data_IF_341292464394
#
_entry.id   IF_341292464394
#
_cell.length_a   1.000
_cell.length_b   1.000
_cell.length_c   1.000
_cell.angle_alpha   90.00
_cell.angle_beta   90.00
_cell.angle_gamma   90.00
#
_symmetry.space_group_name_H-M   'P 1'
#
loop_
_entity.id
_entity.type
_entity.pdbx_description
1 polymer ?
#
# COMPACT_ATOMS: atom_id res chain seq x y z
N UNK A 1 32.39 -2.90 -22.89
CA UNK A 1 32.65 -3.62 -21.20
C UNK A 1 31.48 -3.23 -20.46
N UNK A 2 31.15 -4.51 -19.91
CA UNK A 2 30.00 -3.65 -18.50
C UNK A 2 30.95 -2.81 -17.49
N UNK A 3 30.91 -1.90 -16.87
CA UNK A 3 31.15 -1.33 -15.60
C UNK A 3 30.56 -1.58 -14.41
N UNK A 4 31.22 -2.69 -13.66
CA UNK A 4 30.60 -3.11 -12.70
C UNK A 4 30.74 -1.70 -11.89
N UNK A 5 29.60 -2.15 -10.78
CA UNK A 5 29.73 -0.91 -10.09
C UNK A 5 30.33 -1.53 -8.87
N UNK A 6 31.15 -0.79 -7.80
CA UNK A 6 31.61 -1.61 -6.82
C UNK A 6 30.63 -1.92 -5.77
N UNK A 7 30.94 -2.92 -5.38
CA UNK A 7 29.69 -3.70 -4.38
C UNK A 7 30.18 -2.61 -3.29
N UNK A 8 28.85 -2.45 -2.98
CA UNK A 8 28.78 -1.82 -1.45
C UNK A 8 29.12 -2.92 -0.47
N UNK A 9 29.16 -2.47 0.97
CA UNK A 9 29.69 -3.04 2.32
C UNK A 9 28.33 -3.52 2.63
N UNK A 10 28.57 -4.60 3.82
CA UNK A 10 27.34 -5.30 4.80
C UNK A 10 26.37 -4.19 5.29
N UNK A 11 27.38 -2.82 6.34
CA UNK A 11 27.18 -1.69 6.82
C UNK A 11 26.12 -0.94 6.29
N UNK A 12 26.77 -1.09 4.85
CA UNK A 12 26.08 0.52 3.49
C UNK A 12 25.15 -0.19 3.42
N UNK A 13 24.69 -1.43 3.37
CA UNK A 13 23.92 -2.42 2.84
C UNK A 13 22.77 -1.96 3.75
N UNK A 14 22.97 -2.72 4.59
CA UNK A 14 22.01 -2.40 6.62
C UNK A 14 21.76 -1.54 6.39
N UNK A 15 22.38 0.18 6.65
CA UNK A 15 22.07 1.34 6.44
C UNK A 15 20.96 1.85 5.64
N UNK A 16 20.76 1.33 4.27
CA UNK A 16 20.38 1.60 3.32
C UNK A 16 18.88 0.99 3.46
N UNK A 17 18.67 -0.33 3.95
CA UNK A 17 17.42 -0.93 4.59
C UNK A 17 16.69 -0.34 5.53
N UNK A 18 17.44 0.10 6.19
CA UNK A 18 16.98 0.80 7.31
C UNK A 18 16.54 2.61 7.04
N UNK A 19 17.36 3.09 6.30
CA UNK A 19 16.90 4.52 5.56
C UNK A 19 15.65 4.39 4.67
N UNK A 20 16.12 2.88 3.61
CA UNK A 20 14.40 3.31 2.77
C UNK A 20 13.00 2.91 3.73
N UNK A 21 13.03 1.68 4.81
CA UNK A 21 12.56 1.43 6.15
C UNK A 21 11.52 2.88 6.81
N UNK A 22 12.27 3.48 7.27
CA UNK A 22 11.70 4.86 7.80
C UNK A 22 11.17 5.52 6.89
N UNK A 23 11.42 6.24 5.79
CA UNK A 23 11.23 6.62 4.48
C UNK A 23 9.92 6.11 4.50
N UNK A 24 9.49 4.96 3.83
CA UNK A 24 8.24 3.95 3.94
C UNK A 24 7.35 4.35 5.21
N UNK A 25 7.89 4.30 6.21
CA UNK A 25 7.22 4.26 7.24
C UNK A 25 6.54 5.99 7.65
N UNK A 26 7.59 6.88 7.43
CA UNK A 26 7.08 7.86 7.35
C UNK A 26 5.93 8.35 6.51
N UNK A 27 5.91 8.12 4.87
CA UNK A 27 5.18 8.12 4.10
C UNK A 27 3.75 7.23 4.60
N UNK A 28 3.42 6.34 4.98
CA UNK A 28 2.64 5.61 5.94
C UNK A 28 1.82 6.48 6.89
N UNK A 29 3.00 6.82 7.76
CA UNK A 29 1.95 7.47 8.68
C UNK A 29 1.46 9.37 8.32
N UNK A 30 2.08 9.81 7.49
CA UNK A 30 1.55 10.70 6.60
C UNK A 30 -0.06 10.37 5.52
N UNK A 31 0.13 9.43 4.95
CA UNK A 31 -1.30 8.37 4.24
C UNK A 31 -2.05 8.13 5.48
N UNK A 32 -1.98 7.56 6.52
CA UNK A 32 -2.45 7.58 7.80
C UNK A 32 -3.31 8.75 8.52
N UNK A 33 -2.90 10.09 8.01
CA UNK A 33 -3.57 11.29 8.20
C UNK A 33 -4.85 11.31 7.74
N UNK A 34 -5.48 11.67 9.02
CA UNK A 34 -7.27 11.71 8.20
C UNK A 34 -8.02 10.91 8.38
N UNK A 35 -7.29 9.23 8.70
CA UNK A 35 -7.89 8.19 9.17
C UNK A 35 -8.57 7.87 9.97
N UNK A 36 -9.50 7.55 10.44
CA UNK A 36 -10.81 7.51 12.00
C UNK A 36 -11.10 6.07 11.76
N UNK A 37 -11.50 5.62 13.29
CA UNK A 37 -11.86 4.44 13.20
C UNK A 37 -11.09 3.93 14.62
N UNK A 38 -11.62 2.31 14.35
CA UNK A 38 -12.62 1.41 13.56
C UNK A 38 -14.07 2.00 14.26
N UNK A 39 -14.98 1.98 13.19
CA UNK A 39 -16.41 2.69 13.54
C UNK A 39 -17.38 1.08 13.62
N UNK A 40 -18.63 1.53 14.80
CA UNK A 40 -19.58 0.10 14.42
C UNK A 40 -20.31 0.10 13.03
N UNK A 41 -20.65 -0.97 12.34
CA UNK A 41 -21.73 -0.74 11.57
C UNK A 41 -22.25 -2.69 11.80
N UNK A 42 -23.35 -2.58 10.74
CA UNK A 42 -24.14 -3.81 11.12
C UNK A 42 -23.18 -5.14 10.35
N UNK A 43 -22.72 -4.64 9.39
CA UNK A 43 -22.32 -5.70 8.90
C UNK A 43 -20.44 -5.60 9.24
N UNK A 44 -20.14 -5.07 10.55
CA UNK A 44 -19.11 -5.20 11.20
C UNK A 44 -17.97 -3.93 11.17
N UNK A 45 -16.76 -3.87 11.58
CA UNK A 45 -16.02 -2.48 11.87
C UNK A 45 -15.39 -2.09 10.92
N UNK A 46 -15.26 -0.45 10.47
CA UNK A 46 -15.18 -0.05 9.40
C UNK A 46 -14.55 1.58 9.66
N UNK A 47 -13.32 1.76 8.98
CA UNK A 47 -12.20 2.96 9.01
C UNK A 47 -12.93 4.28 7.85
N UNK A 48 -12.78 5.07 8.09
CA UNK A 48 -13.41 6.41 7.70
C UNK A 48 -11.84 7.54 7.26
N UNK A 49 -11.81 7.43 5.95
CA UNK A 49 -10.98 9.09 5.33
C UNK A 49 -11.95 10.14 5.68
N UNK A 50 -11.48 10.82 6.75
CA UNK A 50 -12.30 12.52 6.39
C UNK A 50 -11.42 13.24 5.62
N UNK A 51 -10.69 13.09 5.20
CA UNK A 51 -10.20 13.99 3.86
C UNK A 51 -10.49 13.75 2.39
N UNK A 52 -10.39 12.43 2.40
CA UNK A 52 -10.81 11.39 0.88
C UNK A 52 -12.11 11.01 0.89
N UNK A 53 -13.05 11.35 2.02
CA UNK A 53 -14.56 11.17 2.23
C UNK A 53 -14.71 9.49 1.61
N UNK A 54 -13.40 8.21 2.03
CA UNK A 54 -14.03 7.24 1.33
C UNK A 54 -13.62 6.54 2.90
N UNK A 55 -15.37 5.10 2.71
CA UNK A 55 -14.88 4.02 3.83
C UNK A 55 -14.02 2.95 3.55
N UNK A 56 -13.25 2.32 4.45
CA UNK A 56 -12.93 0.54 4.16
C UNK A 56 -13.16 0.06 5.34
N UNK A 57 -13.43 -1.36 5.14
CA UNK A 57 -13.48 -2.56 5.83
C UNK A 57 -12.69 -3.00 6.84
N UNK A 58 -11.46 -3.19 5.84
CA UNK A 58 -9.94 -3.65 6.11
C UNK A 58 -9.26 -2.46 6.79
N UNK A 59 -7.96 -2.47 7.72
CA UNK A 59 -7.98 -1.49 8.61
C UNK A 59 -6.72 -0.77 7.86
N UNK A 60 -6.46 0.02 7.75
CA UNK A 60 -5.31 0.81 6.76
C UNK A 60 -4.31 0.56 7.01
N UNK A 61 -3.97 0.96 8.73
CA UNK A 61 -2.69 0.46 9.77
C UNK A 61 -2.44 -1.09 9.31
N UNK A 62 -3.06 -2.18 9.46
CA UNK A 62 -2.89 -3.49 9.14
C UNK A 62 -2.19 -3.90 7.73
N UNK A 63 -2.60 -2.85 6.52
CA UNK A 63 -2.23 -3.08 5.50
C UNK A 63 -0.98 -2.26 5.03
N UNK A 64 -0.58 -1.03 6.13
CA UNK A 64 0.49 -0.18 5.63
C UNK A 64 1.73 -1.25 6.74
N UNK A 65 1.20 -2.03 7.96
CA UNK A 65 2.16 -2.61 8.77
C UNK A 65 2.20 -4.06 7.55
N UNK A 66 1.73 -4.75 7.01
CA UNK A 66 1.94 -5.83 6.11
C UNK A 66 2.70 -5.68 5.09
N UNK A 67 2.43 -3.98 4.47
CA UNK A 67 3.65 -4.10 3.72
C UNK A 67 5.09 -3.66 3.89
N UNK A 68 5.08 -2.81 5.11
CA UNK A 68 6.28 -2.59 5.65
C UNK A 68 7.33 -4.05 6.18
N UNK A 69 6.59 -4.63 6.80
CA UNK A 69 7.36 -6.05 7.12
C UNK A 69 7.38 -7.13 5.38
N UNK A 70 6.65 -7.07 4.50
CA UNK A 70 7.18 -7.62 3.20
C UNK A 70 8.21 -6.98 2.37
N UNK A 71 8.47 -5.19 2.45
CA UNK A 71 9.50 -4.91 2.14
C UNK A 71 11.10 -4.73 2.43
N UNK A 72 10.31 -5.12 3.94
CA UNK A 72 11.58 -5.00 4.77
C UNK A 72 11.93 -6.59 4.34
N UNK A 73 11.21 -7.83 4.39
CA UNK A 73 11.55 -9.27 4.16
C UNK A 73 12.16 -9.60 2.77
N UNK A 74 11.81 -8.61 1.86
CA UNK A 74 12.12 -8.61 0.10
C UNK A 74 13.69 -7.72 0.57
N UNK A 75 13.70 -6.82 0.70
CA UNK A 75 15.08 -6.05 1.12
C UNK A 75 16.21 -7.02 1.77
N UNK A 76 15.90 -7.47 2.69
CA UNK A 76 16.72 -8.56 3.84
C UNK A 76 17.06 -9.18 3.24
N UNK A 77 16.20 -10.23 2.07
CA UNK A 77 16.90 -11.24 1.28
C UNK A 77 17.46 -11.16 -0.17
N UNK A 78 17.45 -9.58 -0.57
CA UNK A 78 18.36 -9.20 -1.67
C UNK A 78 19.45 -8.76 -1.28
N UNK A 79 19.63 -7.88 -0.51
CA UNK A 79 20.89 -7.02 0.19
C UNK A 79 21.45 -7.23 1.31
N UNK A 80 21.05 -8.29 1.73
CA UNK A 80 21.76 -9.20 3.09
C UNK A 80 21.88 -10.85 2.85
N UNK A 81 22.14 -11.27 1.80
CA UNK A 81 21.82 -12.68 1.61
C UNK A 81 23.18 -13.54 2.84
N UNK A 82 23.80 -12.92 3.45
CA UNK A 82 24.94 -13.59 4.16
C UNK A 82 23.93 -13.98 5.58
N UNK A 83 23.25 -12.99 5.89
CA UNK A 83 22.20 -12.94 7.03
C UNK A 83 21.12 -13.96 6.76
N UNK A 84 21.00 -14.21 5.68
CA UNK A 84 19.74 -15.39 4.79
C UNK A 84 20.81 -16.81 5.13
N UNK A 85 22.06 -16.89 4.53
CA UNK A 85 22.55 -17.90 5.12
C UNK A 85 22.75 -19.01 6.19
N UNK A 86 23.27 -17.82 7.51
CA UNK A 86 23.23 -18.22 8.63
C UNK A 86 22.36 -18.92 9.12
N UNK A 87 21.20 -18.82 8.68
CA UNK A 87 19.52 -19.30 9.36
C UNK A 87 19.59 -20.44 8.90
N UNK A 88 19.91 -21.09 8.01
CA UNK A 88 19.49 -22.55 7.43
C UNK A 88 20.57 -23.31 7.86
N UNK A 89 20.20 -23.55 9.08
CA UNK A 89 21.07 -24.74 9.80
C UNK A 89 20.76 -25.95 8.64
N UNK A 90 21.33 -26.51 7.88
CA UNK A 90 21.35 -28.21 7.76
C UNK A 90 20.47 -29.24 8.03
N UNK A 91 18.97 -28.95 7.07
CA UNK A 91 18.02 -30.15 7.85
C UNK A 91 18.60 -31.30 7.22
N UNK A 92 19.58 -31.81 8.24
CA UNK A 92 20.10 -33.23 8.25
C UNK A 92 20.41 -34.05 9.38
N UNK A 93 19.06 -34.58 9.60
CA UNK A 93 18.64 -35.88 10.51
C UNK A 93 17.45 -35.49 11.59
N UNK A 94 16.35 -36.53 10.92
CA UNK A 94 15.76 -37.39 11.95
C UNK A 94 15.14 -36.91 13.67
N UNK A 95 14.58 -36.59 14.04
CA UNK A 95 14.23 -36.82 15.58
C UNK A 95 13.22 -36.39 15.60
N UNK A 96 11.70 -37.32 15.57
CA UNK A 96 10.37 -37.19 16.29
C UNK A 96 10.54 -36.96 17.57
N UNK A 97 9.47 -35.77 17.91
CA UNK A 97 9.32 -35.56 19.61
C UNK A 97 10.54 -34.63 20.40
N UNK A 98 9.94 -33.43 21.00
CA UNK A 98 10.19 -32.44 21.31
C UNK A 98 9.85 -30.90 21.19
N UNK A 99 8.91 -30.76 22.20
CA UNK A 99 7.94 -29.57 22.37
C UNK A 99 9.24 -28.96 23.69
N UNK A 100 9.95 -28.01 22.86
CA UNK A 100 10.91 -26.88 23.40
C UNK A 100 10.88 -25.95 22.37
N UNK A 101 10.32 -24.98 22.55
CA UNK A 101 10.31 -23.79 21.77
C UNK A 101 11.52 -22.88 22.43
N UNK A 102 12.53 -22.73 21.96
CA UNK A 102 13.78 -22.32 22.29
C UNK A 102 14.64 -21.86 20.63
N UNK A 103 13.79 -21.40 19.69
CA UNK A 103 14.83 -20.95 18.45
C UNK A 103 14.62 -19.11 18.36
N UNK A 104 15.35 -18.72 19.86
CA UNK A 104 14.70 -17.13 19.70
C UNK A 104 15.73 -16.22 19.29
N UNK A 105 16.72 -16.41 18.31
CA UNK A 105 18.21 -15.81 18.77
C UNK A 105 18.28 -14.92 17.71
N UNK A 106 17.90 -14.94 16.40
CA UNK A 106 18.06 -14.35 15.21
C UNK A 106 16.30 -13.79 14.52
N UNK A 107 15.83 -13.97 15.11
CA UNK A 107 14.14 -14.04 14.79
C UNK A 107 14.19 -12.82 15.54
N UNK A 108 14.67 -12.46 16.60
CA UNK A 108 14.25 -11.54 17.49
C UNK A 108 15.00 -10.30 16.88
N UNK A 109 16.36 -10.27 16.31
CA UNK A 109 16.72 -8.70 15.80
C UNK A 109 16.14 -8.29 14.44
N UNK A 110 15.70 -9.08 13.83
CA UNK A 110 14.37 -8.76 12.50
C UNK A 110 12.87 -7.95 13.24
N UNK A 111 12.50 -8.62 13.81
CA UNK A 111 11.46 -8.04 15.03
C UNK A 111 10.76 -7.16 15.87
N UNK A 112 12.15 -6.74 16.21
CA UNK A 112 12.93 -5.35 17.24
C UNK A 112 12.98 -4.35 15.99
N UNK A 113 13.48 -4.12 14.56
CA UNK A 113 13.25 -3.28 13.79
C UNK A 113 11.81 -2.67 13.19
N UNK A 114 11.15 -4.11 12.94
CA UNK A 114 9.02 -3.61 12.61
C UNK A 114 8.75 -3.06 13.70
N UNK A 115 9.18 -4.16 14.70
CA UNK A 115 8.20 -3.43 15.97
C UNK A 115 8.65 -1.80 16.37
N UNK A 116 9.75 -1.44 16.62
CA UNK A 116 9.80 -0.38 16.79
C UNK A 116 9.33 0.88 14.97
N UNK A 117 8.73 0.19 14.02
CA UNK A 117 8.51 0.81 12.99
C UNK A 117 6.67 0.42 12.77
N UNK A 118 6.57 0.35 14.14
CA UNK A 118 5.06 -0.04 14.06
C UNK A 118 4.24 1.04 14.58
N UNK A 119 3.01 1.11 13.53
CA UNK A 119 2.02 2.35 13.74
C UNK A 119 1.11 2.63 14.71
N UNK A 120 1.76 2.76 15.66
CA UNK A 120 0.84 3.11 17.23
C UNK A 120 -0.26 3.71 16.80
N UNK A 121 -1.60 2.74 16.54
CA UNK A 121 -2.79 3.01 16.32
C UNK A 121 -3.62 4.26 17.33
N UNK A 122 -2.28 4.96 18.33
CA UNK A 122 -2.79 6.14 19.65
C UNK A 122 -3.39 7.13 18.54
N UNK A 123 -3.05 7.45 17.29
CA UNK A 123 -2.97 8.61 16.95
C UNK A 123 -4.55 8.97 16.17
N UNK A 124 -4.96 7.04 16.06
CA UNK A 124 -5.97 7.20 15.38
C UNK A 124 -7.37 7.92 16.59
N UNK A 125 -7.22 8.97 17.00
CA UNK A 125 -7.93 9.73 18.07
C UNK A 125 -9.75 9.65 18.05
N UNK A 126 -10.29 8.65 18.72
CA UNK A 126 -11.62 8.50 18.57
C UNK A 126 -11.96 9.91 19.46
N UNK A 127 -11.83 11.16 19.02
CA UNK A 127 -11.89 11.93 19.63
C UNK A 127 -13.67 11.67 19.67
N UNK A 128 -14.37 11.49 20.50
CA UNK A 128 -16.03 11.57 20.83
C UNK A 128 -16.38 12.98 20.69
N UNK A 129 -16.73 13.42 19.25
CA UNK A 129 -17.07 14.29 18.78
C UNK A 129 -18.64 14.12 19.05
N UNK A 130 -19.69 14.46 19.63
CA UNK A 130 -21.08 14.15 20.17
C UNK A 130 -21.93 14.62 18.81
N UNK A 131 -21.55 14.98 17.77
CA UNK A 131 -22.09 15.53 16.73
C UNK A 131 -22.01 14.56 15.39
N UNK A 132 -22.82 13.63 14.62
CA UNK A 132 -23.28 13.22 13.72
C UNK A 132 -21.91 12.87 12.55
N UNK A 133 -21.49 11.58 13.01
CA UNK A 133 -20.61 10.68 12.67
C UNK A 133 -21.39 10.84 10.91
N UNK A 134 -21.25 11.08 9.62
CA UNK A 134 -21.77 11.16 8.75
C UNK A 134 -22.39 10.09 8.55
N UNK A 135 -23.62 9.11 8.54
CA UNK A 135 -23.65 7.85 8.13
C UNK A 135 -23.53 7.22 6.64
N UNK A 136 -22.75 6.62 6.27
CA UNK A 136 -22.22 6.63 5.16
C UNK A 136 -22.86 6.10 3.97
N UNK A 137 -23.67 7.25 3.09
CA UNK A 137 -24.67 7.02 2.15
C UNK A 137 -24.83 6.27 1.42
N UNK A 138 -24.96 4.72 2.05
CA UNK A 138 -24.87 3.75 1.52
C UNK A 138 -26.80 3.35 1.35
N UNK A 139 -27.53 4.34 1.34
CA UNK A 139 -28.67 4.32 1.02
C UNK A 139 -28.90 4.96 -0.51
N UNK A 140 -27.92 4.83 -1.19
CA UNK A 140 -28.65 5.06 -2.55
C UNK A 140 -29.43 3.21 -2.59
N UNK A 141 -30.72 3.43 -2.23
CA UNK A 141 -31.81 2.92 -2.32
C UNK A 141 -31.71 2.34 -4.03
N UNK A 142 -31.71 1.08 -4.59
CA UNK A 142 -31.89 0.81 -5.99
C UNK A 142 -33.06 0.25 -6.08
N UNK A 143 -34.22 1.31 -6.64
CA UNK A 143 -35.01 1.24 -6.73
C UNK A 143 -35.28 -0.30 -8.12
N UNK A 144 -35.41 -1.15 -7.82
CA UNK A 144 -34.99 -2.09 -9.29
C UNK A 144 -36.53 -1.92 -9.51
N UNK A 145 -36.56 -1.38 -10.55
CA UNK A 145 -37.69 -0.89 -11.57
C UNK A 145 -37.71 -2.65 -12.36
N UNK A 146 -38.39 -3.29 -11.84
CA UNK A 146 -39.18 -4.38 -12.77
C UNK A 146 -39.61 -3.58 -13.75
N UNK A 147 -38.49 -3.63 -15.17
CA UNK A 147 -38.81 -3.37 -16.60
C UNK A 147 -39.14 -4.92 -16.87
N UNK A 148 -40.37 -5.67 -16.62
CA UNK A 148 -41.06 -6.71 -17.11
C UNK A 148 -41.00 -6.70 -19.21
N UNK A 149 -41.26 -7.57 -19.51
CA UNK A 149 -40.40 -8.09 -21.10
C UNK A 149 -39.23 -8.06 -21.43
N UNK A 150 -38.43 -9.28 -22.35
CA UNK A 150 -38.93 -9.73 -23.11
C UNK A 150 -38.40 -11.28 -22.88
N UNK A 151 -39.24 -12.47 -22.81
CA UNK A 151 -38.66 -13.67 -23.24
C UNK A 151 -38.44 -13.61 -24.95
N UNK A 152 -37.36 -14.36 -24.92
CA UNK A 152 -37.18 -14.75 -26.20
C UNK A 152 -35.99 -15.49 -26.17
N UNK A 153 -35.65 -16.82 -26.63
CA UNK A 153 -34.62 -17.62 -27.32
C UNK A 153 -33.43 -17.50 -27.70
N UNK A 154 -32.72 -18.53 -27.55
CA UNK A 154 -32.25 -19.79 -28.09
C UNK A 154 -31.55 -20.31 -28.26
N UNK A 155 -30.90 -21.11 -27.93
CA UNK A 155 -29.92 -22.35 -28.62
C UNK A 155 -28.26 -21.80 -29.37
N UNK A 156 -27.46 -21.51 -28.72
CA UNK A 156 -26.36 -21.67 -29.85
C UNK A 156 -24.98 -22.35 -29.43
N UNK A 157 -24.79 -23.49 -29.83
CA UNK A 157 -23.70 -24.27 -29.10
C UNK A 157 -23.32 -24.26 -30.42
N UNK A 158 -22.02 -22.88 -30.86
CA UNK A 158 -21.34 -23.30 -32.36
C UNK A 158 -19.82 -22.44 -31.46
N UNK A 159 -18.51 -23.46 -31.64
CA UNK A 159 -17.49 -23.03 -31.31
C UNK A 159 -16.96 -21.94 -32.06
N UNK A 160 -16.24 -21.03 -31.44
CA UNK A 160 -14.65 -20.64 -32.35
C UNK A 160 -13.64 -20.25 -31.31
N UNK A 161 -12.36 -21.21 -31.77
CA UNK A 161 -11.18 -21.17 -31.19
C UNK A 161 -10.48 -19.53 -32.24
N UNK A 162 -11.08 -18.88 -32.73
CA UNK A 162 -10.68 -17.95 -33.52
C UNK A 162 -10.16 -16.64 -33.42
N UNK A 163 -11.09 -16.43 -31.47
CA UNK A 163 -11.16 -14.51 -31.42
C UNK A 163 -9.94 -14.13 -30.60
N UNK A 164 -9.08 -15.66 -30.01
CA UNK A 164 -8.02 -14.78 -29.14
C UNK A 164 -6.91 -14.37 -29.75
N UNK A 165 -7.30 -14.52 -31.54
CA UNK A 165 -5.77 -13.53 -32.14
C UNK A 165 -5.40 -12.17 -32.11
N UNK A 166 -6.84 -11.87 -32.50
CA UNK A 166 -7.12 -10.50 -32.76
C UNK A 166 -7.20 -9.58 -31.99
N UNK A 167 -7.41 -9.65 -30.45
CA UNK A 167 -6.91 -9.22 -29.29
C UNK A 167 -5.45 -8.87 -28.57
N UNK A 168 -4.18 -9.17 -29.48
CA UNK A 168 -3.12 -9.12 -29.39
C UNK A 168 -2.84 -7.75 -30.43
N UNK A 169 -2.93 -7.88 -31.46
CA UNK A 169 -2.92 -6.79 -32.34
C UNK A 169 -2.95 -5.54 -31.99
N UNK A 170 -4.28 -5.22 -31.39
CA UNK A 170 -4.77 -3.85 -31.04
C UNK A 170 -4.66 -3.01 -29.66
N UNK A 171 -3.48 -3.75 -28.88
CA UNK A 171 -2.50 -3.67 -27.96
C UNK A 171 -1.11 -2.88 -28.06
N UNK A 172 -0.73 -3.40 -29.12
CA UNK A 172 0.81 -2.41 -29.82
C UNK A 172 0.20 -1.49 -30.31
N UNK A 173 -0.60 -1.03 -30.80
CA UNK A 173 -0.63 -0.02 -31.84
C UNK A 173 -1.32 1.52 -30.57
N UNK A 174 -1.57 1.06 -29.26
CA UNK A 174 -1.79 2.63 -28.06
C UNK A 174 0.00 2.62 -27.64
N UNK A 175 0.74 2.08 -27.51
CA UNK A 175 1.94 2.34 -27.06
C UNK A 175 2.75 3.10 -27.44
N UNK A 176 2.75 3.44 -29.13
CA UNK A 176 3.46 4.50 -30.04
C UNK A 176 2.74 5.77 -29.88
N UNK A 177 1.46 6.01 -29.27
CA UNK A 177 1.20 7.22 -29.49
C UNK A 177 1.39 8.00 -28.03
N UNK A 178 1.58 7.02 -26.96
CA UNK A 178 2.10 7.81 -26.00
C UNK A 178 3.61 8.55 -25.65
N UNK A 179 4.21 8.01 -26.51
CA UNK A 179 5.63 9.39 -26.59
C UNK A 179 5.55 10.58 -27.11
N UNK A 180 4.70 10.80 -27.98
CA UNK A 180 4.60 12.11 -28.61
C UNK A 180 3.82 13.19 -28.06
N UNK A 181 3.38 12.84 -27.20
CA UNK A 181 2.44 13.97 -26.59
C UNK A 181 2.42 14.70 -24.94
N UNK A 182 3.36 14.60 -24.27
CA UNK A 182 3.65 15.82 -22.89
C UNK A 182 5.05 16.33 -23.41
N UNK A 183 4.55 17.69 -24.55
CA UNK A 183 5.88 18.92 -24.25
C UNK A 183 5.11 19.91 -24.88
N UNK A 184 4.18 20.57 -24.08
CA UNK A 184 3.93 21.64 -24.16
C UNK A 184 2.71 22.40 -22.38
N UNK A 185 3.37 23.82 -22.61
CA UNK A 185 3.04 24.68 -21.81
C UNK A 185 3.20 24.48 -20.20
N UNK A 186 4.46 24.50 -19.57
CA UNK A 186 4.65 25.56 -18.43
C UNK A 186 4.56 26.81 -19.17
N UNK A 187 3.35 27.47 -18.43
CA UNK A 187 3.53 28.95 -18.71
C UNK A 187 3.67 29.80 -17.43
N UNK A 188 4.45 30.72 -17.88
CA UNK A 188 4.35 31.48 -16.83
C UNK A 188 3.67 31.48 -15.38
N UNK A 189 4.01 31.72 -14.47
CA UNK A 189 3.51 32.57 -13.41
C UNK A 189 3.35 32.99 -12.75
N UNK A 190 3.21 34.89 -12.72
CA UNK A 190 3.70 35.80 -12.40
C UNK A 190 4.13 35.56 -10.94
N UNK A 191 5.37 36.35 -10.64
CA UNK A 191 5.67 36.77 -9.18
C UNK A 191 4.83 37.58 -8.55
N UNK A 192 3.92 37.07 -8.12
CA UNK A 192 2.72 38.03 -7.21
C UNK A 192 3.23 38.38 -5.52
N UNK A 193 3.23 39.81 -5.35
CA UNK A 193 3.50 40.52 -4.37
C UNK A 193 3.44 39.90 -2.91
N UNK A 194 4.71 40.44 -2.30
CA UNK A 194 4.49 40.11 -0.66
C UNK A 194 3.68 41.09 -0.09
N UNK A 195 2.83 41.62 0.96
CA UNK A 195 2.16 42.81 1.49
C UNK A 195 3.00 42.98 2.89
N UNK A 196 3.44 44.02 3.05
CA UNK A 196 3.74 44.92 3.57
C UNK A 196 3.66 45.04 5.23
N UNK A 197 4.77 45.09 5.96
CA UNK A 197 5.06 44.72 7.54
C UNK A 197 4.19 46.14 7.92
N UNK A 198 2.97 46.42 8.46
CA UNK A 198 2.69 47.64 9.54
C UNK A 198 3.63 47.79 10.36
N UNK A 199 4.09 48.97 10.61
CA UNK A 199 5.14 49.16 11.98
C UNK A 199 3.58 49.90 12.48
N UNK A 200 3.68 48.98 14.06
CA UNK A 200 3.00 49.43 15.24
C UNK A 200 4.17 50.04 16.24
N UNK A 201 3.94 51.42 16.08
CA UNK A 201 4.81 52.68 17.12
C UNK A 201 3.63 52.32 18.37
N UNK A 202 4.48 52.38 19.73
CA UNK A 202 3.84 52.70 20.74
C UNK A 202 4.00 54.17 21.30
#
# INVERSE_FOLDING_TARGET
ARSQKPALSEPQRTDLVRDHLRRVHHLAKKELEGWSGPYPSEQGEYYYNETLKVSTWESPVTECETELATRHGVLSRYLLPEQAALGVSSPSGDCTGGHSSASGGLAASKSSMLQALRLQLGNLHREPTAGDVPEPSTCRSFYTARSGASSRSGRAKHGSSASKERRKEKKSRREADEEGGVRRQLQDVPEGGSPDKGQIQE
#
